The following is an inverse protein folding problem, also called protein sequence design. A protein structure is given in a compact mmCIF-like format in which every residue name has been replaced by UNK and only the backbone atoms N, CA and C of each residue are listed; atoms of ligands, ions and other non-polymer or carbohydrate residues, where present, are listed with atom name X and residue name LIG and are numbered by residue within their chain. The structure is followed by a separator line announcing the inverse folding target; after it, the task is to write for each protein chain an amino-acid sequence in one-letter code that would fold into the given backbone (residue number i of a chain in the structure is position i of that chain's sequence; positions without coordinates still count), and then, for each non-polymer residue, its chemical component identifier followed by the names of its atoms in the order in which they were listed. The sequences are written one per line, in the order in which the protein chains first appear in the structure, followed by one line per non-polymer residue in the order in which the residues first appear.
data_IF_107706533582
#
_entry.id   IF_107706533582
#
_cell.length_a   1.000
_cell.length_b   1.000
_cell.length_c   1.000
_cell.angle_alpha   90.00
_cell.angle_beta   90.00
_cell.angle_gamma   90.00
#
_symmetry.space_group_name_H-M   'P 1'
#
loop_
_entity.id
_entity.type
_entity.pdbx_description
1 polymer ?
#
# COMPACT_ATOMS: atom_id res chain seq x y z
N UNK A 1 27.52 2.06 -13.23
CA UNK A 1 26.19 1.03 -12.50
C UNK A 1 25.26 1.31 -13.70
N UNK A 2 24.67 0.30 -14.62
CA UNK A 2 23.95 0.68 -15.86
C UNK A 2 22.45 0.98 -15.78
N UNK A 3 21.53 1.56 -16.26
CA UNK A 3 20.59 1.95 -16.29
C UNK A 3 19.62 1.14 -16.30
N UNK A 4 19.71 -0.38 -17.03
CA UNK A 4 18.91 -1.32 -17.09
C UNK A 4 19.29 -2.25 -15.67
N UNK A 5 20.32 -2.17 -14.91
CA UNK A 5 20.49 -2.82 -13.57
C UNK A 5 19.78 -2.34 -12.70
N UNK A 6 19.37 -1.11 -13.05
CA UNK A 6 19.24 -0.04 -11.77
C UNK A 6 17.64 -0.64 -11.99
N UNK A 7 16.64 -0.83 -13.27
CA UNK A 7 15.50 -0.79 -13.30
C UNK A 7 15.47 -2.59 -13.05
N UNK A 8 15.94 -3.25 -13.12
CA UNK A 8 15.90 -4.69 -12.85
C UNK A 8 15.89 -4.55 -11.44
N UNK A 9 16.78 -3.73 -10.90
CA UNK A 9 16.89 -4.33 -9.07
C UNK A 9 15.32 -3.36 -8.53
N UNK A 10 15.01 -2.75 -9.17
CA UNK A 10 13.38 -2.10 -9.25
C UNK A 10 12.47 -2.83 -9.32
N UNK A 11 12.45 -3.47 -10.16
CA UNK A 11 11.29 -4.50 -10.36
C UNK A 11 11.18 -5.87 -9.30
N UNK A 12 12.78 -6.29 -8.66
CA UNK A 12 12.64 -7.25 -7.66
C UNK A 12 12.15 -6.27 -6.24
N UNK A 13 13.11 -4.73 -6.26
CA UNK A 13 12.18 -4.28 -5.13
C UNK A 13 10.76 -4.69 -4.74
N UNK A 14 9.87 -4.43 -5.85
CA UNK A 14 8.51 -4.78 -6.21
C UNK A 14 7.84 -6.00 -5.52
N UNK A 15 9.06 -7.68 -6.20
CA UNK A 15 8.84 -8.39 -5.58
C UNK A 15 9.24 -8.63 -4.23
N UNK A 16 10.24 -8.31 -3.81
CA UNK A 16 10.43 -8.08 -2.27
C UNK A 16 9.74 -8.01 -1.29
N UNK A 17 9.25 -6.44 -2.08
CA UNK A 17 7.73 -5.76 -0.98
C UNK A 17 6.67 -6.42 -1.34
N UNK A 18 6.34 -7.09 -2.37
CA UNK A 18 5.22 -8.35 -2.20
C UNK A 18 5.02 -9.21 -1.50
N UNK A 19 6.13 -10.00 -0.93
CA UNK A 19 6.40 -10.96 -0.56
C UNK A 19 6.40 -10.55 1.13
N UNK A 20 7.03 -9.62 1.68
CA UNK A 20 6.85 -8.45 2.50
C UNK A 20 5.64 -8.36 3.58
N UNK A 21 4.89 -7.77 2.62
CA UNK A 21 3.67 -7.39 2.77
C UNK A 21 2.63 -8.55 3.00
N UNK A 22 2.84 -9.77 1.77
CA UNK A 22 2.54 -10.77 2.14
C UNK A 22 2.10 -12.27 3.22
N UNK A 23 3.54 -11.50 3.65
CA UNK A 23 3.62 -12.57 5.32
C UNK A 23 3.18 -11.58 6.26
N UNK A 24 3.69 -10.41 6.15
CA UNK A 24 2.56 -9.37 7.21
C UNK A 24 1.42 -9.90 7.23
N UNK A 25 0.55 -9.28 6.16
CA UNK A 25 -0.82 -9.47 5.81
C UNK A 25 -1.46 -10.83 6.10
N UNK A 26 -0.86 -11.76 5.72
CA UNK A 26 -1.39 -13.46 5.97
C UNK A 26 -1.41 -13.39 7.55
N UNK A 27 0.17 -13.63 8.02
CA UNK A 27 -0.05 -13.13 9.54
C UNK A 27 -0.77 -12.72 10.61
N UNK A 28 -1.10 -11.36 9.77
CA UNK A 28 -2.38 -10.45 10.50
C UNK A 28 -3.46 -10.93 10.37
N UNK A 29 -3.91 -11.59 9.25
CA UNK A 29 -5.15 -12.50 9.21
C UNK A 29 -5.33 -13.78 10.01
N UNK A 30 -4.11 -14.03 9.90
CA UNK A 30 -4.58 -15.51 10.96
C UNK A 30 -4.48 -15.01 13.00
N UNK A 31 -3.89 -13.93 12.91
CA UNK A 31 -4.08 -13.60 14.39
C UNK A 31 -5.35 -12.94 14.62
N UNK A 32 -5.94 -12.45 13.66
CA UNK A 32 -7.61 -12.07 13.27
C UNK A 32 -8.48 -12.96 13.48
N UNK A 33 -8.22 -14.61 12.47
CA UNK A 33 -9.56 -15.27 12.66
C UNK A 33 -8.50 -16.59 13.86
N UNK A 34 -7.57 -16.15 14.32
CA UNK A 34 -7.65 -17.79 15.36
C UNK A 34 -7.64 -17.19 16.60
N UNK A 35 -7.06 -15.70 17.48
CA UNK A 35 -7.40 -15.38 18.50
C UNK A 35 -8.88 -14.52 18.68
N UNK A 36 -9.89 -15.03 19.37
CA UNK A 36 -10.82 -14.75 19.91
C UNK A 36 -10.82 -13.74 20.20
N UNK A 37 -10.19 -13.41 21.50
CA UNK A 37 -9.78 -11.76 21.94
C UNK A 37 -10.04 -10.70 21.01
N UNK A 38 -8.87 -11.04 20.22
CA UNK A 38 -8.82 -9.96 18.93
C UNK A 38 -9.54 -9.87 17.96
N UNK A 39 -10.34 -10.94 17.57
CA UNK A 39 -11.54 -10.99 16.71
C UNK A 39 -12.82 -9.88 17.25
N UNK A 40 -12.70 -10.42 18.76
CA UNK A 40 -13.71 -9.50 19.32
C UNK A 40 -13.64 -7.69 19.44
N UNK A 41 -12.28 -7.15 19.43
CA UNK A 41 -11.67 -6.08 19.46
C UNK A 41 -11.81 -5.31 17.96
N UNK A 42 -11.85 -6.12 17.23
CA UNK A 42 -11.98 -5.69 15.93
C UNK A 42 -12.94 -5.63 15.24
N UNK A 43 -13.93 -6.79 15.75
CA UNK A 43 -15.40 -6.63 15.26
C UNK A 43 -16.07 -5.43 16.10
N UNK A 44 -15.40 -4.54 16.85
CA UNK A 44 -15.89 -3.16 17.43
C UNK A 44 -16.17 -1.88 16.26
N UNK A 45 -16.73 -1.49 16.70
CA UNK A 45 -17.14 -0.38 15.70
C UNK A 45 -16.34 0.77 15.08
N UNK A 46 -14.95 0.87 16.04
CA UNK A 46 -13.60 1.64 15.64
C UNK A 46 -12.81 0.48 15.27
N UNK A 47 -12.79 -0.91 15.85
CA UNK A 47 -12.19 -1.95 15.92
C UNK A 47 -12.06 -2.54 14.19
N UNK A 48 -12.95 -2.24 13.51
CA UNK A 48 -12.99 -2.11 11.96
C UNK A 48 -11.74 -1.37 11.26
N UNK A 49 -11.68 -0.10 11.51
CA UNK A 49 -10.43 0.24 11.18
C UNK A 49 -9.26 -0.32 10.76
N UNK A 50 -9.11 -1.76 11.85
CA UNK A 50 -7.78 -2.43 11.92
C UNK A 50 -8.19 -3.44 10.51
N UNK A 51 -9.16 -4.07 10.44
CA UNK A 51 -9.85 -4.91 9.53
C UNK A 51 -9.42 -3.95 7.94
N UNK A 52 -9.71 -2.90 7.65
CA UNK A 52 -9.51 -2.15 7.08
C UNK A 52 -7.80 -1.88 6.68
N UNK A 53 -7.22 -1.61 7.70
CA UNK A 53 -5.62 -1.64 7.23
C UNK A 53 -5.11 -3.18 6.83
N UNK A 54 -5.49 -3.84 7.51
CA UNK A 54 -5.32 -5.45 7.05
C UNK A 54 -5.59 -5.52 5.67
N UNK A 55 -6.85 -4.91 5.07
CA UNK A 55 -7.52 -5.08 3.75
C UNK A 55 -6.27 -4.48 2.57
N UNK A 56 -5.61 -3.37 3.12
CA UNK A 56 -5.05 -2.43 2.30
C UNK A 56 -3.61 -2.80 2.62
N UNK A 57 -3.06 -3.31 3.11
CA UNK A 57 -2.14 -4.21 3.18
C UNK A 57 -1.91 -5.41 2.09
N UNK A 58 -3.00 -5.98 2.57
CA UNK A 58 -3.43 -7.38 1.45
C UNK A 58 -3.38 -6.59 0.13
N UNK A 59 -4.36 -6.08 -0.24
CA UNK A 59 -4.66 -5.71 -1.51
C UNK A 59 -3.62 -4.82 -2.80
N UNK A 60 -3.16 -3.61 -1.54
CA UNK A 60 -1.84 -2.35 -2.14
C UNK A 60 -0.73 -3.03 -2.24
N UNK A 61 -0.24 -3.86 -1.04
CA UNK A 61 0.85 -4.13 -0.67
C UNK A 61 1.16 -5.23 -1.17
N UNK A 62 0.26 -6.66 -1.00
CA UNK A 62 0.67 -7.80 -1.89
C UNK A 62 0.28 -7.72 -3.30
N UNK A 63 -0.87 -7.93 -2.99
CA UNK A 63 -1.49 -8.37 -4.89
C UNK A 63 -1.27 -6.60 -5.93
N UNK A 64 -1.01 -5.79 -5.29
CA UNK A 64 -1.00 -4.32 -6.42
C UNK A 64 0.93 -4.44 -6.66
N UNK A 65 1.34 -5.05 -6.02
CA UNK A 65 2.88 -5.21 -5.91
C UNK A 65 3.67 -6.06 -6.54
N UNK A 66 2.67 -6.93 -6.77
CA UNK A 66 2.92 -8.38 -7.72
C UNK A 66 2.75 -7.79 -9.04
N UNK A 67 1.13 -6.73 -9.05
CA UNK A 67 1.00 -7.05 -10.04
C UNK A 67 1.94 -5.35 -10.88
N UNK A 68 2.50 -5.04 -10.31
CA UNK A 68 3.73 -3.18 -10.57
C UNK A 68 5.13 -4.31 -10.96
N UNK A 69 5.55 -5.31 -10.38
CA UNK A 69 6.55 -5.97 -10.65
C UNK A 69 6.22 -6.68 -11.47
N UNK A 70 5.06 -7.56 -12.49
CA UNK A 70 5.08 -7.72 -13.43
C UNK A 70 5.11 -7.17 -14.75
N UNK A 71 4.05 -6.32 -14.23
CA UNK A 71 3.89 -5.40 -15.24
C UNK A 71 5.20 -4.89 -15.72
N UNK A 72 6.31 -4.06 -15.05
CA UNK A 72 7.58 -3.61 -15.47
C UNK A 72 8.48 -4.54 -15.72
N UNK A 73 8.38 -5.91 -15.44
CA UNK A 73 8.87 -6.83 -16.18
C UNK A 73 8.29 -7.07 -17.97
N UNK A 74 7.06 -7.12 -17.46
CA UNK A 74 6.47 -7.64 -19.06
C UNK A 74 6.22 -6.69 -20.42
N UNK A 75 5.92 -5.63 -19.71
CA UNK A 75 5.84 -4.33 -20.85
C UNK A 75 6.81 -4.03 -21.78
N UNK A 76 7.86 -3.33 -21.34
CA UNK A 76 9.23 -3.60 -22.14
C UNK A 76 9.19 -4.35 -22.62
N UNK A 77 9.72 -5.69 -22.67
CA UNK A 77 9.62 -6.69 -23.46
C UNK A 77 8.21 -6.73 -24.63
N UNK A 78 7.49 -6.77 -24.49
CA UNK A 78 6.06 -7.43 -25.48
C UNK A 78 6.52 -6.05 -26.28
N UNK A 79 6.76 -4.94 -25.99
CA UNK A 79 7.05 -3.70 -26.73
C UNK A 79 8.30 -3.24 -27.49
N UNK A 80 8.78 -4.61 -26.80
CA UNK A 80 10.76 -4.07 -27.21
C UNK A 80 11.19 -2.84 -27.34
N UNK A 81 11.09 -2.51 -26.33
CA UNK A 81 11.64 -1.36 -25.97
C UNK A 81 12.02 -0.54 -24.53
N UNK A 82 13.02 -0.49 -24.43
CA UNK A 82 13.56 0.25 -22.83
C UNK A 82 11.95 0.88 -21.97
N UNK A 83 12.46 0.95 -21.17
CA UNK A 83 10.99 1.76 -20.07
C UNK A 83 11.63 3.38 -20.13
N UNK A 84 10.29 4.17 -20.16
CA UNK A 84 10.38 5.16 -20.36
C UNK A 84 10.84 6.35 -19.48
N UNK A 85 11.33 5.66 -18.13
CA UNK A 85 12.45 6.81 -17.19
C UNK A 85 12.09 5.86 -16.13
N UNK A 86 13.57 5.04 -15.89
CA UNK A 86 13.80 4.90 -14.50
C UNK A 86 13.88 5.05 -13.02
N UNK A 87 13.34 6.76 -13.12
CA UNK A 87 13.24 7.98 -12.14
C UNK A 87 12.03 7.78 -11.99
N UNK A 88 11.13 7.30 -12.40
CA UNK A 88 9.60 7.31 -12.06
C UNK A 88 9.24 6.24 -11.59
N UNK A 89 9.95 4.85 -11.81
CA UNK A 89 10.06 3.98 -11.51
C UNK A 89 10.29 4.34 -9.79
N UNK A 90 11.13 4.66 -9.48
CA UNK A 90 11.59 4.70 -8.34
C UNK A 90 10.75 5.58 -7.39
N UNK A 91 10.21 6.68 -8.76
CA UNK A 91 9.21 7.71 -7.59
C UNK A 91 8.47 6.94 -7.21
N UNK A 92 7.22 5.85 -8.12
CA UNK A 92 6.30 5.15 -7.47
C UNK A 92 6.43 4.03 -7.09
N UNK A 93 7.55 3.68 -6.79
CA UNK A 93 8.05 2.31 -5.79
C UNK A 93 7.64 2.93 -4.48
N UNK A 94 9.10 4.35 -4.21
CA UNK A 94 8.89 4.73 -2.85
C UNK A 94 7.69 5.78 -2.42
N UNK A 95 7.18 6.34 -3.47
CA UNK A 95 5.94 6.77 -2.96
C UNK A 95 4.94 6.23 -2.60
N UNK A 96 4.40 5.03 -3.19
CA UNK A 96 3.41 3.88 -3.20
C UNK A 96 3.70 3.51 -1.49
N UNK A 97 5.14 3.09 -1.50
CA UNK A 97 5.24 2.77 -0.30
C UNK A 97 5.02 2.92 1.48
N UNK A 98 5.11 4.36 0.82
CA UNK A 98 5.24 5.65 1.88
C UNK A 98 4.40 5.82 1.95
N UNK A 99 2.89 6.09 1.27
CA UNK A 99 1.59 6.16 1.35
C UNK A 99 0.81 4.86 1.79
N UNK A 100 1.35 3.90 1.46
CA UNK A 100 0.66 2.43 1.94
C UNK A 100 0.89 2.15 3.61
N UNK A 101 2.11 2.45 4.05
CA UNK A 101 2.85 2.24 5.05
C UNK A 101 2.01 3.26 6.34
N UNK A 102 2.01 4.52 5.63
CA UNK A 102 1.07 5.59 6.20
C UNK A 102 -0.16 5.09 6.57
N UNK A 103 -1.00 4.90 5.46
CA UNK A 103 -2.35 4.71 5.34
C UNK A 103 -2.55 3.52 6.82
N UNK A 104 -1.70 2.19 6.53
CA UNK A 104 -1.91 1.25 7.45
C UNK A 104 -1.42 1.44 8.81
N UNK A 105 -0.95 2.41 9.28
CA UNK A 105 -0.12 3.09 10.32
C UNK A 105 -1.26 3.64 11.34
N UNK A 106 -2.01 4.69 10.32
CA UNK A 106 -3.37 5.38 10.91
C UNK A 106 -4.54 4.56 11.09
N UNK A 107 -4.64 4.14 10.14
CA UNK A 107 -6.11 3.10 10.26
C UNK A 107 -5.71 2.10 11.52
N UNK A 108 -4.29 1.95 11.58
CA UNK A 108 -4.77 0.63 13.09
C UNK A 108 -4.71 1.83 14.47
N UNK A 109 -4.02 2.71 14.17
CA UNK A 109 -3.52 3.95 15.38
C UNK A 109 -5.64 3.99 15.27
N UNK A 110 -6.26 4.77 14.26
CA UNK A 110 -7.38 4.93 14.54
C UNK A 110 -8.19 4.01 15.23
N UNK A 111 -8.54 2.47 14.75
CA UNK A 111 -9.21 1.42 15.68
C UNK A 111 -8.65 1.48 17.14
N UNK A 112 -7.49 1.59 16.92
CA UNK A 112 -6.75 0.85 18.53
C UNK A 112 -7.11 2.18 19.40
N UNK A 113 -6.87 3.23 19.12
CA UNK A 113 -7.55 4.62 20.14
C UNK A 113 -8.89 4.79 20.09
N UNK A 114 -9.90 4.54 18.70
CA UNK A 114 -10.74 4.90 18.98
C UNK A 114 -11.72 3.12 19.75
N UNK A 115 -11.05 2.45 19.58
CA UNK A 115 -11.94 1.41 20.25
C UNK A 115 -11.50 1.03 22.03
N UNK A 116 -9.99 1.60 22.28
CA UNK A 116 -10.08 2.19 23.95
C UNK A 116 -10.46 3.22 24.60
N UNK A 117 -11.11 4.32 23.84
CA UNK A 117 -11.26 5.43 24.57
C UNK A 117 -13.34 5.08 24.13
N UNK A 118 -13.92 4.19 23.80
CA UNK A 118 -15.01 3.40 23.89
C UNK A 118 -15.41 2.70 24.84
N UNK A 119 -14.13 1.97 25.50
CA UNK A 119 -14.03 1.18 26.37
C UNK A 119 -14.15 1.88 27.94
N UNK A 120 -13.83 2.86 27.86
CA UNK A 120 -13.23 3.86 28.92
C UNK A 120 -14.45 4.62 29.13
N UNK A 121 -15.68 4.57 28.19
CA UNK A 121 -16.98 5.82 28.06
C UNK A 121 -16.34 7.02 27.78
N UNK A 122 -15.33 7.03 26.75
CA UNK A 122 -14.89 8.69 26.34
C UNK A 122 -15.79 9.12 25.26
N UNK A 123 -16.81 9.25 24.66
CA UNK A 123 -17.42 8.71 23.26
C UNK A 123 -17.25 10.13 22.63
N UNK A 124 -17.38 11.05 23.24
CA UNK A 124 -16.66 12.87 22.84
C UNK A 124 -15.48 12.99 22.53
N UNK A 125 -14.90 12.25 22.63
CA UNK A 125 -13.19 12.14 22.43
C UNK A 125 -13.17 11.38 21.11
N UNK A 126 -14.18 10.59 21.12
CA UNK A 126 -13.45 8.84 20.03
C UNK A 126 -13.72 10.10 18.50
N UNK A 127 -14.79 10.67 18.70
CA UNK A 127 -15.34 11.67 17.05
C UNK A 127 -13.79 12.82 16.78
N UNK A 128 -13.53 13.43 17.69
CA UNK A 128 -12.18 14.23 17.72
C UNK A 128 -11.15 13.06 16.84
N UNK A 129 -10.88 12.25 17.92
CA UNK A 129 -9.25 11.13 17.43
C UNK A 129 -9.63 10.47 15.87
N UNK A 130 -10.76 10.28 15.65
CA UNK A 130 -11.07 9.37 14.32
C UNK A 130 -10.95 10.10 13.36
N UNK A 131 -11.34 11.66 13.55
CA UNK A 131 -11.62 12.72 12.47
C UNK A 131 -9.63 13.08 12.11
N UNK A 132 -9.40 13.11 13.56
CA UNK A 132 -7.86 13.59 12.92
C UNK A 132 -7.00 12.40 11.82
N UNK A 133 -6.96 11.15 12.24
CA UNK A 133 -6.64 9.85 12.30
C UNK A 133 -6.74 9.60 10.62
N UNK A 134 -7.93 9.53 10.42
CA UNK A 134 -8.83 9.51 9.23
C UNK A 134 -8.53 10.57 8.02
N UNK A 135 -7.92 11.75 8.43
CA UNK A 135 -7.69 12.86 7.53
C UNK A 135 -6.42 12.11 7.24
N UNK A 136 -5.36 11.52 8.04
CA UNK A 136 -3.72 11.28 7.61
C UNK A 136 -4.11 10.29 6.98
N UNK A 137 -5.37 9.04 7.14
CA UNK A 137 -5.49 7.90 6.14
C UNK A 137 -5.75 8.70 4.89
N UNK A 138 -6.70 9.52 4.01
CA UNK A 138 -6.78 10.36 3.26
C UNK A 138 -5.39 10.68 2.25
N UNK A 139 -4.84 11.42 3.16
CA UNK A 139 -3.44 12.10 2.98
C UNK A 139 -2.61 10.86 2.42
N UNK A 140 -2.24 9.80 2.86
CA UNK A 140 -1.85 9.14 2.94
C UNK A 140 -2.33 7.92 1.36
N UNK A 141 -3.65 7.95 1.42
CA UNK A 141 -4.37 7.12 0.15
C UNK A 141 -4.12 8.24 -1.08
N UNK A 142 -3.72 9.72 -0.83
CA UNK A 142 -3.51 10.54 -2.02
C UNK A 142 -2.23 10.02 -2.62
N UNK A 143 -1.57 9.79 -1.54
CA UNK A 143 0.27 9.61 -1.96
C UNK A 143 0.24 8.30 -3.13
N UNK A 144 -0.38 7.06 -2.40
CA UNK A 144 -1.01 5.75 -2.97
C UNK A 144 -1.23 5.95 -4.60
N UNK A 145 -2.53 6.82 -4.98
CA UNK A 145 -2.92 7.44 -5.87
C UNK A 145 -2.35 8.01 -6.60
N UNK A 146 -1.67 8.86 -6.22
CA UNK A 146 -0.39 9.42 -6.96
C UNK A 146 0.72 8.68 -7.70
N UNK A 147 1.05 7.54 -6.60
CA UNK A 147 2.05 6.60 -7.37
C UNK A 147 1.43 5.75 -8.27
N UNK A 148 0.27 5.16 -8.37
CA UNK A 148 -0.56 4.81 -9.53
C UNK A 148 -0.73 5.52 -10.89
N UNK A 149 -0.40 7.06 -10.59
CA UNK A 149 -0.91 7.91 -11.90
C UNK A 149 0.67 8.12 -12.30
N UNK A 150 1.80 7.97 -11.65
CA UNK A 150 2.93 8.07 -12.05
C UNK A 150 3.11 6.69 -12.54
N UNK A 151 3.18 5.21 -11.93
CA UNK A 151 3.16 4.09 -13.12
C UNK A 151 2.36 4.39 -14.16
N UNK A 152 0.89 4.48 -14.57
CA UNK A 152 -0.11 4.66 -15.68
C UNK A 152 0.88 5.60 -16.58
N UNK A 153 1.43 6.72 -16.42
CA UNK A 153 2.00 7.61 -17.14
C UNK A 153 3.40 7.03 -17.54
N UNK A 154 3.90 6.46 -16.73
CA UNK A 154 5.31 5.28 -17.25
C UNK A 154 5.80 4.72 -18.64
N UNK A 155 4.24 3.50 -18.15
CA UNK A 155 3.87 2.94 -19.20
C UNK A 155 3.01 3.51 -20.16
N UNK A 156 2.04 4.31 -20.45
CA UNK A 156 1.71 4.93 -21.66
C UNK A 156 2.86 5.02 -22.28
N UNK A 157 4.03 6.42 -21.39
CA UNK A 157 5.01 6.43 -22.17
C UNK A 157 5.85 5.52 -23.05
N UNK A 158 6.03 4.07 -22.23
CA UNK A 158 7.08 2.88 -22.73
C UNK A 158 6.20 2.48 -24.18
N UNK A 159 5.01 2.49 -23.63
CA UNK A 159 4.18 2.08 -25.63
C UNK A 159 4.03 3.08 -26.53
N UNK A 160 3.59 4.46 -26.27
CA UNK A 160 3.55 4.57 -27.43
C UNK A 160 4.96 5.69 -27.89
N UNK A 161 6.20 5.86 -27.30
CA UNK A 161 7.22 6.22 -27.88
C UNK A 161 7.64 6.04 -29.35
N UNK A 162 7.69 6.73 -30.10
CA UNK A 162 8.01 6.32 -31.33
C UNK A 162 9.58 5.90 -31.61
N UNK A 163 9.55 4.51 -32.27
CA UNK A 163 10.54 4.17 -32.60
C UNK A 163 11.79 4.87 -33.34
N UNK A 164 12.40 5.52 -32.76
CA UNK A 164 13.59 5.99 -33.24
C UNK A 164 14.46 5.37 -34.10
#
# INVERSE_FOLDING_TARGET
MNELDTFNRYILYFIFACIGYAVIGFSWGAVMGGVAEFRHFVDTVTGQLIVRAHTHINLLGWVEMAIFGGIYYMVPRLVKRDIYSVCLVKWHFWTHNIGLIGMVAFFSKAGFEGTTLLLLGEVDQVESVMKTSLAFVGISGSLVLLANLIFAWNIYKTVYSKRG
#
